data_IF_048232744309
#
_entry.id   IF_048232744309
#
_cell.length_a   1.000
_cell.length_b   1.000
_cell.length_c   1.000
_cell.angle_alpha   90.00
_cell.angle_beta   90.00
_cell.angle_gamma   90.00
#
_symmetry.space_group_name_H-M   'P 1'
#
loop_
_entity.id
_entity.type
_entity.pdbx_description
1 polymer ?
#
# COMPACT_ATOMS: atom_id res chain seq x y z
N UNK A 1 14.32 -21.91 -11.48
CA UNK A 1 13.30 -22.32 -11.04
C UNK A 1 12.90 -21.58 -9.89
N UNK A 2 11.00 -21.19 -10.65
CA UNK A 2 10.71 -20.61 -9.24
C UNK A 2 10.36 -21.58 -7.65
N UNK A 3 10.32 -20.82 -6.57
CA UNK A 3 10.79 -21.14 -5.80
C UNK A 3 8.79 -22.34 -5.60
N UNK A 4 8.58 -23.23 -5.12
CA UNK A 4 7.48 -24.02 -4.38
C UNK A 4 7.09 -23.46 -3.55
N UNK A 5 6.57 -21.89 -3.39
CA UNK A 5 6.06 -21.51 -2.03
C UNK A 5 4.69 -21.82 -2.12
N UNK A 6 3.90 -22.01 -0.57
CA UNK A 6 2.62 -22.31 -0.22
C UNK A 6 1.28 -21.06 -0.79
N UNK A 7 0.02 -21.34 -1.11
CA UNK A 7 -0.70 -20.31 -1.41
C UNK A 7 -1.22 -19.17 -0.84
N UNK A 8 -1.18 -19.59 0.94
CA UNK A 8 -0.94 -18.46 1.70
C UNK A 8 0.42 -17.49 1.80
N UNK A 9 1.38 -17.64 1.22
CA UNK A 9 2.88 -17.07 1.01
C UNK A 9 2.67 -16.25 -0.18
N UNK A 10 2.45 -16.94 -1.35
CA UNK A 10 1.96 -16.24 -2.58
C UNK A 10 0.89 -14.96 -2.49
N UNK A 11 -0.22 -15.39 -1.66
CA UNK A 11 -1.44 -14.04 -1.19
C UNK A 11 -0.51 -12.59 -0.45
N UNK A 12 0.45 -13.49 0.63
CA UNK A 12 1.17 -12.12 1.19
C UNK A 12 2.10 -11.46 0.61
N UNK A 13 2.70 -12.44 -0.49
CA UNK A 13 3.84 -11.03 -1.23
C UNK A 13 3.28 -10.56 -2.39
N UNK A 14 2.12 -11.28 -3.14
CA UNK A 14 1.16 -10.10 -3.52
C UNK A 14 0.22 -8.99 -2.87
N UNK A 15 0.39 -8.83 -1.97
CA UNK A 15 -0.50 -8.20 -1.11
C UNK A 15 0.20 -7.11 -0.74
N UNK A 16 2.12 -7.22 -0.52
CA UNK A 16 3.02 -6.70 -0.54
C UNK A 16 3.53 -6.24 -1.61
N UNK A 17 3.60 -6.40 -2.40
CA UNK A 17 3.81 -5.91 -3.78
C UNK A 17 3.12 -5.11 -4.18
N UNK A 18 1.73 -4.69 -3.63
CA UNK A 18 0.28 -3.92 -4.38
C UNK A 18 0.39 -2.75 -3.28
N UNK A 19 0.74 -2.63 -2.11
CA UNK A 19 1.25 -1.87 -1.40
C UNK A 19 2.47 -0.70 -1.57
N UNK A 20 3.75 -1.42 -2.35
CA UNK A 20 4.34 -0.78 -2.45
C UNK A 20 4.09 0.60 -3.42
N UNK A 21 3.14 0.91 -3.51
CA UNK A 21 2.75 1.79 -4.99
C UNK A 21 2.97 3.18 -4.04
N UNK A 22 3.28 4.22 -5.13
CA UNK A 22 3.84 5.78 -4.34
C UNK A 22 2.21 6.30 -4.51
N UNK A 23 2.29 7.60 -3.77
CA UNK A 23 0.83 8.18 -3.43
C UNK A 23 0.49 8.82 -4.35
N UNK A 24 -0.91 8.94 -4.88
CA UNK A 24 -1.49 9.23 -6.00
C UNK A 24 -1.44 11.48 -5.57
N UNK A 25 -1.19 11.70 -6.83
CA UNK A 25 -1.01 13.35 -6.60
C UNK A 25 -2.57 14.25 -6.38
N UNK A 26 -3.74 13.66 -6.61
CA UNK A 26 -4.56 14.39 -5.99
C UNK A 26 -4.96 14.37 -4.56
N UNK A 27 -4.62 13.26 -3.60
CA UNK A 27 -4.62 13.22 -2.55
C UNK A 27 -3.69 14.02 -2.10
N UNK A 28 -2.53 14.70 -2.10
CA UNK A 28 -1.90 15.40 -2.00
C UNK A 28 -2.31 17.34 -1.67
N UNK A 29 -3.31 17.25 -2.62
CA UNK A 29 -3.89 18.81 -2.83
C UNK A 29 -5.21 19.06 -2.25
N UNK A 30 -5.62 17.79 -1.04
CA UNK A 30 -6.75 17.72 -0.52
C UNK A 30 -6.08 18.47 1.03
N UNK A 31 -6.88 20.06 1.40
CA UNK A 31 -6.93 20.15 2.62
C UNK A 31 -7.12 19.53 3.63
N UNK A 32 -6.04 19.32 4.66
CA UNK A 32 -5.95 18.47 6.02
C UNK A 32 -5.31 17.39 6.21
N UNK A 33 -4.82 16.73 4.70
CA UNK A 33 -3.92 15.66 4.54
C UNK A 33 -2.27 16.20 5.62
N UNK A 34 -2.41 14.64 6.04
CA UNK A 34 -0.73 15.24 7.02
C UNK A 34 0.10 14.66 6.05
N UNK A 35 -0.41 13.09 5.02
CA UNK A 35 0.38 12.66 3.68
C UNK A 35 1.42 13.70 3.03
N UNK A 36 2.68 13.24 3.31
CA UNK A 36 3.26 14.05 2.34
C UNK A 36 4.86 13.09 1.85
N UNK A 37 4.60 12.33 2.63
CA UNK A 37 5.89 10.96 2.05
C UNK A 37 4.82 9.72 2.09
N UNK A 38 5.80 8.73 1.11
CA UNK A 38 5.71 7.41 1.22
C UNK A 38 5.28 6.41 2.97
N UNK A 39 4.62 7.00 3.96
CA UNK A 39 4.36 6.49 4.75
C UNK A 39 3.62 5.13 4.14
N UNK A 40 4.48 4.31 4.30
CA UNK A 40 3.52 2.78 3.73
C UNK A 40 2.29 2.15 4.44
N UNK A 41 1.13 3.19 4.21
CA UNK A 41 0.46 3.97 5.49
C UNK A 41 -0.96 4.31 4.96
N UNK A 42 -1.51 3.82 4.32
CA UNK A 42 -2.96 3.86 3.76
C UNK A 42 -3.78 3.05 3.82
N UNK A 43 -3.39 1.98 5.14
CA UNK A 43 -4.10 0.80 5.78
C UNK A 43 -5.06 1.04 6.76
N UNK A 44 -5.38 2.10 7.20
CA UNK A 44 -6.64 2.70 7.64
C UNK A 44 -7.16 3.91 7.61
N UNK A 45 -7.40 4.68 6.65
CA UNK A 45 -7.73 5.88 6.57
C UNK A 45 -9.21 6.06 5.92
N UNK A 46 -10.03 4.98 6.77
CA UNK A 46 -11.38 4.78 6.07
C UNK A 46 -11.79 4.29 7.74
N UNK A 47 -11.72 5.64 8.79
CA UNK A 47 -12.13 5.93 9.63
C UNK A 47 -12.71 7.52 9.58
N UNK A 48 -13.24 6.98 7.79
CA UNK A 48 -14.37 8.32 8.06
C UNK A 48 -14.92 7.69 6.82
#
# INVERSE_FOLDING_TARGET
>A
MPSHKSFRTKQKLAKAQKQNRPIPQWIRLRTGNTIRYDALCCVGMVVL
#
